data_IF_885072909258
#
_entry.id   IF_885072909258
#
_cell.length_a   1.000
_cell.length_b   1.000
_cell.length_c   1.000
_cell.angle_alpha   90.00
_cell.angle_beta   90.00
_cell.angle_gamma   90.00
#
_symmetry.space_group_name_H-M   'P 1'
#
loop_
_entity.id
_entity.type
_entity.pdbx_description
1 polymer ?
#
# COMPACT_ATOMS: atom_id res chain seq x y z
N UNK A 1 33.83 9.29 -3.51
CA UNK A 1 33.57 10.73 -4.44
C UNK A 1 34.04 11.70 -3.54
N UNK A 2 33.84 12.04 -2.21
CA UNK A 2 34.28 13.46 -1.34
C UNK A 2 35.92 13.06 -1.11
N UNK A 3 36.39 12.06 -1.38
CA UNK A 3 37.99 12.25 -0.93
C UNK A 3 38.60 12.25 -2.06
N UNK A 4 38.02 12.08 -3.54
CA UNK A 4 38.86 12.74 -4.58
C UNK A 4 38.63 14.26 -4.61
N UNK A 5 37.14 14.55 -3.93
CA UNK A 5 37.42 16.35 -4.53
C UNK A 5 38.16 16.66 -3.26
N UNK A 6 38.33 16.33 -1.94
CA UNK A 6 39.09 16.56 -1.07
C UNK A 6 40.68 17.00 -1.49
N UNK A 7 40.85 15.82 -2.23
CA UNK A 7 42.51 15.93 -2.71
C UNK A 7 42.57 16.24 -4.15
N UNK A 8 41.75 17.05 -5.21
CA UNK A 8 41.78 18.23 -5.88
C UNK A 8 41.76 19.05 -5.15
N UNK A 9 40.67 19.59 -4.15
CA UNK A 9 40.82 20.90 -3.67
C UNK A 9 42.34 21.47 -3.15
N UNK A 10 42.62 20.35 -2.32
CA UNK A 10 43.78 20.43 -1.30
C UNK A 10 45.35 21.18 -2.28
N UNK A 11 45.79 21.11 -3.63
CA UNK A 11 46.19 21.85 -4.72
C UNK A 11 45.68 23.00 -5.21
N UNK A 12 44.50 23.51 -4.19
CA UNK A 12 44.10 25.22 -4.85
C UNK A 12 43.64 26.05 -3.83
N UNK A 13 44.85 26.01 -2.29
CA UNK A 13 45.03 26.67 -1.11
C UNK A 13 43.79 27.73 -0.43
N UNK A 14 42.51 27.12 -0.66
CA UNK A 14 41.24 27.44 -0.14
C UNK A 14 41.23 27.10 1.24
N UNK A 15 42.21 27.28 2.06
CA UNK A 15 42.07 27.14 3.51
C UNK A 15 40.43 26.98 4.13
N UNK A 16 39.74 27.56 3.88
CA UNK A 16 37.96 27.12 4.69
C UNK A 16 37.44 26.31 3.98
N UNK A 17 37.83 25.78 2.62
CA UNK A 17 37.02 24.81 2.09
C UNK A 17 37.40 23.57 2.16
N UNK A 18 38.92 23.72 2.67
CA UNK A 18 39.23 22.01 3.09
C UNK A 18 38.58 21.51 3.96
N UNK A 19 38.80 22.20 5.55
CA UNK A 19 38.08 21.86 6.67
C UNK A 19 36.98 21.65 6.67
N UNK A 20 35.93 22.60 5.69
CA UNK A 20 34.63 22.43 5.50
C UNK A 20 34.26 20.69 4.78
N UNK A 21 35.51 20.43 4.09
CA UNK A 21 35.46 19.07 3.08
C UNK A 21 35.43 18.00 4.21
N UNK A 22 36.85 18.35 4.81
CA UNK A 22 37.05 17.40 6.07
C UNK A 22 36.00 17.11 7.15
N UNK A 23 35.62 17.61 7.57
CA UNK A 23 34.08 17.70 8.54
C UNK A 23 32.89 17.24 7.94
N UNK A 24 32.65 17.20 6.84
CA UNK A 24 31.69 16.58 6.10
C UNK A 24 31.69 15.08 6.01
N UNK A 25 33.21 14.92 5.59
CA UNK A 25 34.28 13.41 5.09
C UNK A 25 33.69 12.97 6.49
N UNK A 26 34.25 13.57 7.93
CA UNK A 26 33.89 12.89 9.05
C UNK A 26 32.63 12.36 9.29
N UNK A 27 31.39 13.30 9.44
CA UNK A 27 30.58 13.15 9.51
C UNK A 27 29.86 12.13 8.97
N UNK A 28 30.02 11.86 7.41
CA UNK A 28 29.84 10.94 6.93
C UNK A 28 30.54 9.38 7.13
N UNK A 29 31.27 9.86 7.27
CA UNK A 29 32.30 8.42 7.92
C UNK A 29 31.79 8.26 9.35
N UNK A 30 31.02 8.75 10.43
CA UNK A 30 30.66 8.91 11.37
C UNK A 30 29.18 8.07 11.32
N UNK A 31 28.60 8.77 10.77
CA UNK A 31 27.45 7.77 9.87
C UNK A 31 27.16 6.98 9.13
N UNK A 32 28.59 6.56 8.59
CA UNK A 32 28.49 4.77 7.97
C UNK A 32 29.15 4.14 8.84
N UNK A 33 30.09 4.37 9.55
CA UNK A 33 30.40 3.39 11.01
C UNK A 33 29.70 3.29 12.32
N UNK A 34 28.38 4.52 12.08
CA UNK A 34 27.57 4.35 13.18
C UNK A 34 26.32 2.73 13.06
N UNK A 35 26.46 2.25 12.09
CA UNK A 35 25.77 1.64 11.02
C UNK A 35 25.14 0.05 12.39
N UNK A 36 26.11 -0.26 13.10
CA UNK A 36 25.91 -1.75 13.92
C UNK A 36 25.43 -1.31 15.05
N UNK A 37 25.59 -0.42 15.90
CA UNK A 37 25.70 -0.20 17.06
C UNK A 37 24.39 0.79 17.85
N UNK A 38 24.55 2.09 17.72
CA UNK A 38 23.34 3.46 17.71
C UNK A 38 22.09 3.30 16.53
N UNK A 39 22.22 2.17 15.84
CA UNK A 39 20.88 2.38 14.65
C UNK A 39 20.16 1.35 14.96
N UNK A 40 20.35 0.43 15.70
CA UNK A 40 19.56 -1.14 16.22
C UNK A 40 18.61 -0.61 17.33
N UNK A 41 18.68 0.23 17.91
CA UNK A 41 17.44 0.42 18.80
C UNK A 41 16.64 1.56 17.65
N UNK A 42 16.93 2.47 16.82
CA UNK A 42 16.28 3.64 16.34
C UNK A 42 15.57 3.02 14.83
N UNK A 43 16.26 1.97 14.26
CA UNK A 43 15.73 1.01 13.31
C UNK A 43 14.48 0.34 13.80
N UNK A 44 14.50 -0.14 15.37
CA UNK A 44 13.33 -0.85 16.11
C UNK A 44 12.33 0.16 16.11
N UNK A 45 13.02 1.33 16.39
CA UNK A 45 11.76 2.21 16.74
C UNK A 45 10.82 2.88 15.52
N UNK A 46 11.73 3.05 14.56
CA UNK A 46 11.44 3.48 13.24
C UNK A 46 10.75 2.27 12.39
N UNK A 47 11.03 0.93 12.40
CA UNK A 47 10.16 -0.19 11.89
C UNK A 47 8.97 0.03 12.72
N UNK A 48 8.54 -0.10 14.43
CA UNK A 48 7.51 0.13 14.78
C UNK A 48 6.46 1.42 13.99
N UNK A 49 7.56 2.23 13.88
CA UNK A 49 6.48 3.42 13.85
C UNK A 49 5.92 3.26 12.07
N UNK A 50 6.46 3.03 11.13
CA UNK A 50 6.63 2.04 9.97
C UNK A 50 5.20 1.36 10.16
N UNK A 51 5.05 0.43 10.82
CA UNK A 51 4.06 -0.67 11.08
C UNK A 51 2.65 0.31 11.49
N UNK A 52 3.03 1.20 12.20
CA UNK A 52 1.53 1.81 13.00
C UNK A 52 1.27 2.61 12.13
N UNK A 53 1.82 3.09 10.65
CA UNK A 53 1.46 4.22 9.93
C UNK A 53 1.20 3.16 8.93
N UNK A 54 1.61 2.01 8.80
CA UNK A 54 0.90 0.87 7.74
C UNK A 54 -0.46 0.56 7.96
N UNK A 55 -0.71 0.19 9.56
CA UNK A 55 -2.05 -0.04 9.87
C UNK A 55 -3.03 1.29 9.96
N UNK A 56 -2.82 2.51 9.53
CA UNK A 56 -3.64 3.28 9.23
C UNK A 56 -3.61 3.60 7.78
N UNK A 57 -2.46 3.87 7.09
CA UNK A 57 -2.41 4.10 5.82
C UNK A 57 -3.30 2.79 5.22
N UNK A 58 -3.52 1.40 5.82
CA UNK A 58 -3.70 0.63 4.97
C UNK A 58 -5.80 0.86 4.85
N UNK A 59 -6.43 0.65 5.75
CA UNK A 59 -7.57 1.27 5.68
C UNK A 59 -8.09 2.33 4.73
N UNK A 60 -7.23 3.23 4.93
CA UNK A 60 -7.53 4.70 4.08
C UNK A 60 -7.34 4.23 3.23
N UNK A 61 -5.88 4.07 2.22
CA UNK A 61 -6.36 3.52 1.24
C UNK A 61 -7.05 2.73 0.24
N UNK A 62 -7.03 1.74 1.12
CA UNK A 62 -8.44 0.42 0.60
C UNK A 62 -10.26 1.27 1.23
N UNK A 63 -10.34 2.49 2.12
CA UNK A 63 -11.30 3.10 1.77
C UNK A 63 -11.57 4.04 0.42
N UNK A 64 -10.16 4.10 -0.07
CA UNK A 64 -10.27 5.46 -0.73
C UNK A 64 -10.57 4.18 -2.51
N UNK A 65 -9.98 3.66 -2.24
CA UNK A 65 -10.04 2.32 -3.53
C UNK A 65 -11.62 2.23 -3.73
N UNK A 66 -11.99 1.57 -2.27
CA UNK A 66 -13.61 1.51 -2.41
C UNK A 66 -14.20 2.29 -2.52
N UNK A 67 -14.28 3.59 -2.48
CA UNK A 67 -15.14 4.85 -2.99
C UNK A 67 -14.45 5.37 -4.15
N UNK A 68 -13.80 5.03 -4.89
CA UNK A 68 -13.19 5.64 -6.44
C UNK A 68 -13.69 4.42 -7.00
N UNK A 69 -13.59 3.13 -6.95
CA UNK A 69 -13.57 1.98 -7.87
C UNK A 69 -15.40 1.79 -7.54
N UNK A 70 -15.31 1.01 -6.55
CA UNK A 70 -16.81 0.08 -6.30
C UNK A 70 -17.51 1.41 -5.65
N UNK A 71 -17.88 2.04 -5.56
CA UNK A 71 -18.84 3.01 -5.27
C UNK A 71 -19.29 3.56 -6.39
N UNK A 72 -18.69 4.40 -7.14
CA UNK A 72 -19.31 4.57 -8.41
C UNK A 72 -20.02 3.62 -9.39
N UNK A 73 -19.62 2.02 -9.48
CA UNK A 73 -20.66 0.98 -9.84
C UNK A 73 -21.52 1.11 -9.31
N UNK A 74 -21.92 0.88 -7.79
CA UNK A 74 -23.00 0.70 -7.64
C UNK A 74 -23.86 1.93 -7.54
N UNK A 75 -22.93 2.91 -7.68
CA UNK A 75 -24.02 4.59 -7.67
C UNK A 75 -24.65 4.50 -9.47
N UNK A 76 -24.02 3.96 -10.26
CA UNK A 76 -24.36 3.34 -11.86
C UNK A 76 -25.26 3.02 -11.59
N UNK A 77 -24.89 1.36 -11.43
CA UNK A 77 -25.85 0.23 -11.25
C UNK A 77 -27.18 0.68 -10.75
N UNK A 78 -27.32 1.87 -9.68
CA UNK A 78 -28.50 2.30 -9.33
C UNK A 78 -29.14 3.34 -10.35
N UNK A 79 -28.05 4.08 -10.75
CA UNK A 79 -28.88 4.92 -11.74
C UNK A 79 -29.29 4.54 -12.64
N UNK A 80 -28.43 3.02 -13.50
CA UNK A 80 -29.39 2.57 -14.52
C UNK A 80 -30.20 1.44 -14.51
N UNK A 81 -30.62 1.53 -12.88
CA UNK A 81 -32.31 0.64 -12.73
C UNK A 81 -31.92 -0.97 -12.54
N UNK A 82 -30.20 -1.52 -12.27
CA UNK A 82 -29.99 -2.82 -12.28
C UNK A 82 -30.02 -3.27 -11.15
N UNK A 83 -30.84 -3.51 -10.86
CA UNK A 83 -30.73 -4.14 -9.41
C UNK A 83 -30.60 -6.06 -9.21
N UNK A 84 -29.50 -6.13 -9.47
CA UNK A 84 -28.77 -8.21 -10.08
C UNK A 84 -29.68 -8.73 -8.17
N UNK A 85 -30.00 -8.15 -7.29
CA UNK A 85 -30.06 -8.75 -6.57
C UNK A 85 -31.69 -8.28 -6.11
N UNK A 86 -32.46 -7.79 -7.02
CA UNK A 86 -33.97 -7.54 -6.66
C UNK A 86 -34.44 -7.04 -5.63
N UNK A 87 -34.07 -6.24 -5.07
CA UNK A 87 -33.50 -6.11 -3.29
C UNK A 87 -35.46 -5.02 -2.42
N UNK A 88 -35.94 -4.70 -3.87
CA UNK A 88 -36.98 -3.93 -3.79
C UNK A 88 -37.93 -5.06 -3.18
N UNK A 89 -38.33 -4.43 -2.07
CA UNK A 89 -39.92 -5.79 -1.72
C UNK A 89 -40.85 -5.04 -2.53
N UNK A 90 -41.52 -6.44 -3.74
CA UNK A 90 -42.60 -6.11 -4.10
C UNK A 90 -44.00 -6.61 -3.72
N UNK A 91 -44.73 -5.55 -2.69
CA UNK A 91 -45.97 -6.08 -1.63
C UNK A 91 -46.75 -6.57 -2.58
N UNK A 92 -47.12 -6.92 -3.55
CA UNK A 92 -48.14 -7.41 -4.66
C UNK A 92 -48.22 -9.25 -5.44
N UNK A 93 -46.35 -9.03 -5.13
CA UNK A 93 -45.65 -10.43 -5.36
C UNK A 93 -46.43 -10.92 -4.62
N UNK A 94 -46.58 -12.45 -5.38
CA UNK A 94 -47.78 -13.65 -4.28
C UNK A 94 -46.26 -14.72 -3.99
N UNK A 95 -45.45 -14.57 -4.73
CA UNK A 95 -43.97 -15.71 -4.53
C UNK A 95 -42.81 -14.83 -5.04
N UNK A 96 -41.85 -14.64 -3.99
CA UNK A 96 -40.41 -14.22 -4.37
C UNK A 96 -39.77 -15.44 -5.27
N UNK A 97 -39.54 -16.39 -4.93
CA UNK A 97 -39.70 -18.03 -5.50
C UNK A 97 -39.24 -17.72 -7.47
N UNK A 98 -37.88 -17.75 -7.73
CA UNK A 98 -37.70 -17.63 -9.15
C UNK A 98 -37.34 -19.09 -9.82
N UNK A 99 -39.03 -19.97 -10.36
CA UNK A 99 -38.92 -21.01 -10.80
C UNK A 99 -37.58 -21.00 -11.96
N UNK A 100 -36.76 -22.07 -11.55
CA UNK A 100 -35.87 -22.90 -12.62
C UNK A 100 -36.47 -23.52 -13.98
N UNK A 101 -36.27 -23.13 -14.86
CA UNK A 101 -36.94 -23.74 -16.17
C UNK A 101 -35.77 -25.17 -16.14
N UNK A 102 -35.10 -25.29 -16.56
CA UNK A 102 -33.66 -26.25 -16.36
C UNK A 102 -33.11 -26.45 -15.00
N UNK A 103 -32.90 -28.31 -14.76
CA UNK A 103 -31.98 -28.37 -14.19
C UNK A 103 -30.58 -28.35 -14.83
N UNK A 104 -29.79 -27.16 -14.12
CA UNK A 104 -28.28 -27.11 -14.87
C UNK A 104 -27.38 -28.29 -14.62
N UNK A 105 -27.69 -29.27 -13.95
CA UNK A 105 -26.76 -30.02 -13.60
C UNK A 105 -27.30 -31.61 -14.24
N UNK A 106 -26.99 -32.35 -15.00
CA UNK A 106 -26.88 -33.78 -14.86
C UNK A 106 -27.29 -34.72 -13.90
N UNK A 107 -27.78 -35.18 -13.56
CA UNK A 107 -28.43 -36.21 -11.98
C UNK A 107 -27.06 -36.98 -11.73
N UNK A 108 -26.44 -37.18 -12.73
CA UNK A 108 -25.00 -38.35 -12.72
C UNK A 108 -23.89 -37.39 -12.48
N UNK A 109 -24.02 -35.72 -12.17
CA UNK A 109 -23.04 -34.81 -11.36
C UNK A 109 -22.66 -34.94 -9.63
N UNK A 110 -23.32 -36.02 -9.34
CA UNK A 110 -23.11 -36.31 -7.93
C UNK A 110 -22.07 -37.33 -7.45
N UNK A 111 -21.49 -38.21 -8.81
CA UNK A 111 -20.55 -39.05 -8.17
C UNK A 111 -19.16 -38.68 -8.17
N UNK A 112 -18.83 -37.37 -8.35
CA UNK A 112 -17.25 -36.89 -8.01
C UNK A 112 -17.21 -35.56 -7.45
N UNK A 113 -18.00 -35.96 -5.98
CA UNK A 113 -17.73 -34.33 -5.22
C UNK A 113 -16.87 -34.46 -4.35
N UNK A 114 -16.13 -35.29 -4.25
CA UNK A 114 -14.70 -35.29 -3.33
C UNK A 114 -13.63 -35.79 -3.43
#
# INVERSE_FOLDING_TARGET
MFCVLAGWRYLREDAWSYYALIAIALVFLALGLANSNLLTPLNRLWMRFGALLGMIVSPIVLGVIYFVLIAPIGIGMRLFGRDPMKRALEPDAQTYWEYREEPTLPADSFNNQF
#
